data_IF_119950081482
#
_entry.id   IF_119950081482
#
_cell.length_a   1.000
_cell.length_b   1.000
_cell.length_c   1.000
_cell.angle_alpha   90.00
_cell.angle_beta   90.00
_cell.angle_gamma   90.00
#
_symmetry.space_group_name_H-M   'P 1'
#
loop_
_entity.id
_entity.type
_entity.pdbx_description
1 polymer ?
#
# COMPACT_ATOMS: atom_id res chain seq x y z
N UNK A 1 8.75 -24.37 -33.97
CA UNK A 1 8.08 -24.82 -32.34
C UNK A 1 9.30 -24.79 -31.57
N UNK A 2 8.73 -23.86 -30.40
CA UNK A 2 8.23 -23.50 -29.69
C UNK A 2 8.58 -22.42 -28.89
N UNK A 3 7.97 -21.09 -28.89
CA UNK A 3 7.72 -19.89 -28.06
C UNK A 3 7.06 -19.98 -26.90
N UNK A 4 7.09 -21.58 -25.98
CA UNK A 4 6.23 -21.78 -25.19
C UNK A 4 7.01 -21.75 -23.79
N UNK A 5 7.49 -20.90 -23.46
CA UNK A 5 7.89 -20.90 -21.90
C UNK A 5 8.63 -19.93 -21.16
N UNK A 6 8.49 -18.53 -21.84
CA UNK A 6 8.97 -16.94 -21.42
C UNK A 6 7.81 -16.73 -20.23
N UNK A 7 6.45 -17.30 -20.44
CA UNK A 7 4.93 -16.54 -19.82
C UNK A 7 5.02 -17.09 -18.37
N UNK A 8 5.42 -18.26 -17.65
CA UNK A 8 5.14 -18.20 -16.68
C UNK A 8 6.30 -17.67 -15.33
N UNK A 9 7.23 -17.09 -15.78
CA UNK A 9 8.00 -16.67 -14.86
C UNK A 9 7.69 -15.00 -14.03
N UNK A 10 6.34 -14.24 -14.97
CA UNK A 10 6.10 -13.03 -14.30
C UNK A 10 5.09 -12.88 -13.82
N UNK A 11 4.78 -13.80 -13.00
CA UNK A 11 3.24 -13.73 -12.43
C UNK A 11 3.12 -13.92 -10.90
N UNK A 12 4.69 -14.51 -10.60
CA UNK A 12 4.90 -14.31 -8.82
C UNK A 12 5.57 -13.09 -8.31
N UNK A 13 6.37 -12.84 -9.16
CA UNK A 13 7.25 -11.38 -8.45
C UNK A 13 6.05 -10.04 -8.63
N UNK A 14 5.20 -9.80 -9.30
CA UNK A 14 4.10 -9.06 -9.15
C UNK A 14 3.41 -9.10 -7.76
N UNK A 15 3.06 -10.10 -7.43
CA UNK A 15 2.46 -10.68 -6.17
C UNK A 15 2.91 -10.65 -4.88
N UNK A 16 4.70 -10.54 -5.13
CA UNK A 16 5.36 -10.28 -3.73
C UNK A 16 5.71 -9.02 -4.11
N UNK A 17 5.38 -7.98 -4.96
CA UNK A 17 6.19 -6.76 -4.76
C UNK A 17 4.45 -5.98 -4.38
N UNK A 18 3.41 -6.67 -4.79
CA UNK A 18 2.32 -6.16 -4.02
C UNK A 18 2.14 -6.42 -2.74
N UNK A 19 2.22 -7.28 -2.61
CA UNK A 19 2.31 -7.91 -0.82
C UNK A 19 2.92 -6.83 -0.05
N UNK A 20 4.60 -6.91 -0.39
CA UNK A 20 5.40 -5.30 0.08
C UNK A 20 4.92 -4.11 0.09
N UNK A 21 4.01 -3.55 -0.89
CA UNK A 21 3.94 -2.51 -0.94
C UNK A 21 2.94 -2.48 0.32
N UNK A 22 1.69 -3.52 0.12
CA UNK A 22 0.44 -3.26 1.10
C UNK A 22 0.71 -3.42 2.62
N UNK A 23 1.76 -4.10 2.89
CA UNK A 23 2.65 -4.16 4.06
C UNK A 23 2.95 -3.16 4.82
N UNK A 24 3.68 -2.35 3.93
CA UNK A 24 4.14 -1.01 4.07
C UNK A 24 3.21 -0.12 4.16
N UNK A 25 2.16 -0.27 3.80
CA UNK A 25 1.09 0.90 3.65
C UNK A 25 0.03 0.22 5.06
N UNK A 26 -0.04 -0.99 5.10
CA UNK A 26 -0.46 -0.70 6.55
C UNK A 26 0.06 -0.28 8.11
N UNK A 27 1.80 -0.41 7.59
CA UNK A 27 2.43 -0.85 8.93
C UNK A 27 1.81 1.34 9.31
N UNK A 28 2.26 1.96 7.74
CA UNK A 28 1.95 3.74 8.01
C UNK A 28 0.90 4.01 8.44
N UNK A 29 -0.38 3.05 8.17
CA UNK A 29 -1.87 3.53 8.42
C UNK A 29 -1.87 2.98 10.26
N UNK A 30 -1.68 1.55 10.47
CA UNK A 30 -1.30 1.57 11.98
C UNK A 30 -0.68 2.53 12.97
N UNK A 31 0.77 3.29 12.11
CA UNK A 31 1.61 3.99 13.20
C UNK A 31 0.21 4.99 13.73
N UNK A 32 -0.04 5.81 12.17
CA UNK A 32 -0.65 7.06 12.22
C UNK A 32 -2.67 6.20 13.63
N UNK A 33 -2.81 4.85 13.19
CA UNK A 33 -4.10 5.12 14.28
C UNK A 33 -3.42 4.87 15.28
N UNK A 34 -2.13 4.21 15.88
CA UNK A 34 -1.81 3.44 17.38
C UNK A 34 -1.37 5.15 17.66
N UNK A 35 -0.71 6.16 17.40
CA UNK A 35 -0.58 7.22 17.72
C UNK A 35 -0.69 8.62 16.91
N UNK A 36 -1.89 8.83 17.01
CA UNK A 36 -2.45 9.94 15.78
C UNK A 36 -1.62 11.03 16.51
N UNK A 37 -1.25 11.21 17.56
CA UNK A 37 -0.62 12.83 17.98
C UNK A 37 0.93 13.08 17.27
N UNK A 38 1.23 11.96 17.08
CA UNK A 38 3.08 11.96 16.56
C UNK A 38 2.85 11.91 15.13
N UNK A 39 3.88 13.24 15.47
CA UNK A 39 3.99 13.68 13.89
C UNK A 39 4.64 12.93 12.51
N UNK A 40 5.68 12.27 13.07
CA UNK A 40 6.50 11.39 12.42
C UNK A 40 5.56 10.38 11.85
N UNK A 41 4.69 10.39 12.69
CA UNK A 41 3.93 8.73 12.21
C UNK A 41 2.59 9.58 11.00
N UNK A 42 2.83 10.89 11.11
CA UNK A 42 1.59 11.48 10.43
C UNK A 42 2.41 11.55 8.60
N UNK A 43 3.66 11.92 8.90
CA UNK A 43 4.13 12.27 7.76
C UNK A 43 5.32 11.19 7.28
N UNK A 44 5.03 11.57 5.49
CA UNK A 44 5.56 10.45 4.86
C UNK A 44 6.43 11.25 4.16
N UNK A 45 8.02 11.22 3.94
CA UNK A 45 8.71 11.49 2.71
C UNK A 45 8.53 11.06 1.23
N UNK A 46 8.26 11.43 0.46
CA UNK A 46 7.71 10.83 -1.16
C UNK A 46 9.38 10.68 -1.60
N UNK A 47 10.39 11.31 -1.10
CA UNK A 47 11.63 10.95 -2.16
C UNK A 47 12.42 10.13 -0.76
N UNK A 48 11.81 9.17 -0.04
CA UNK A 48 12.39 7.99 0.46
C UNK A 48 12.53 6.97 -0.40
N UNK A 49 14.27 6.52 -0.33
CA UNK A 49 14.16 5.09 -1.54
C UNK A 49 13.48 3.78 -0.94
N UNK A 50 13.33 3.83 0.33
CA UNK A 50 12.84 2.32 0.77
C UNK A 50 10.89 2.68 0.38
N UNK A 51 10.61 4.13 0.67
CA UNK A 51 9.10 4.39 0.00
C UNK A 51 8.91 4.22 -1.39
N UNK A 52 9.44 4.73 -2.16
CA UNK A 52 9.72 4.79 -3.28
C UNK A 52 9.77 3.20 -3.85
N UNK A 53 10.63 2.44 -3.27
CA UNK A 53 11.27 0.71 -3.83
C UNK A 53 9.54 0.16 -3.75
N UNK A 54 8.77 0.38 -2.59
CA UNK A 54 7.88 -0.61 -2.43
C UNK A 54 6.34 0.61 -2.58
N UNK A 55 6.17 1.54 -2.51
CA UNK A 55 5.27 1.86 -2.88
C UNK A 55 4.99 2.84 -3.79
N UNK A 56 6.03 4.28 -3.73
CA UNK A 56 6.39 5.21 -4.62
C UNK A 56 5.79 4.49 -6.34
N UNK A 57 6.76 3.43 -6.59
CA UNK A 57 7.08 2.95 -7.82
C UNK A 57 5.67 1.75 -7.72
N UNK A 58 4.85 1.71 -7.29
CA UNK A 58 3.75 0.35 -7.37
C UNK A 58 2.57 1.64 -7.67
N UNK A 59 1.96 1.50 -9.27
CA UNK A 59 0.91 2.11 -9.59
C UNK A 59 0.18 2.06 -8.74
N UNK A 60 -1.05 3.02 -8.44
CA UNK A 60 -1.55 3.14 -7.05
C UNK A 60 -1.26 3.62 -5.94
N UNK A 61 -0.32 3.32 -5.37
CA UNK A 61 0.40 3.36 -4.48
C UNK A 61 0.11 4.69 -3.17
N UNK A 62 0.64 5.75 -4.25
CA UNK A 62 0.60 6.59 -3.69
C UNK A 62 -0.92 7.25 -3.56
N UNK A 63 -1.93 7.12 -4.99
CA UNK A 63 -3.56 7.10 -4.78
C UNK A 63 -4.12 6.41 -3.74
N UNK A 64 -3.66 5.18 -3.17
CA UNK A 64 -4.61 4.64 -2.16
C UNK A 64 -4.20 4.95 -1.00
N UNK A 65 -2.76 5.85 -0.48
CA UNK A 65 -2.70 6.85 0.52
C UNK A 65 -3.36 7.93 0.23
N UNK A 66 -3.57 8.65 -0.73
CA UNK A 66 -4.48 9.73 -1.12
C UNK A 66 -6.10 9.23 -0.56
N UNK A 67 -6.68 8.21 -0.93
CA UNK A 67 -7.84 7.46 -0.72
C UNK A 67 -8.12 7.52 1.03
N UNK A 68 -6.89 7.27 1.35
CA UNK A 68 -6.87 6.01 2.88
C UNK A 68 -6.94 8.17 3.45
N UNK A 69 -6.51 9.41 2.90
CA UNK A 69 -7.10 10.51 3.58
C UNK A 69 -5.39 11.46 4.21
N UNK A 70 -4.30 10.36 3.55
CA UNK A 70 -3.12 11.47 3.29
C UNK A 70 -2.97 12.47 2.16
N UNK A 71 -2.54 13.85 2.49
CA UNK A 71 -2.75 14.53 1.19
C UNK A 71 -1.18 15.39 1.17
N UNK A 72 -1.19 15.73 -0.15
CA UNK A 72 0.34 15.87 -0.60
C UNK A 72 0.65 17.20 -0.14
N UNK A 73 2.07 17.48 0.69
CA UNK A 73 2.33 18.48 1.43
C UNK A 73 3.99 18.77 0.57
N UNK A 74 4.12 20.27 0.70
CA UNK A 74 5.58 20.81 0.54
C UNK A 74 5.76 20.76 -1.01
N UNK A 75 5.04 21.26 -1.93
CA UNK A 75 4.99 21.03 -3.29
C UNK A 75 5.36 19.10 -3.80
N UNK A 76 4.40 18.34 -2.99
CA UNK A 76 5.12 17.09 -3.55
C UNK A 76 6.00 16.23 -3.02
N UNK A 77 6.24 16.76 -2.12
CA UNK A 77 7.71 15.93 -1.29
C UNK A 77 7.41 15.41 -0.69
N UNK A 78 6.29 15.28 0.46
CA UNK A 78 5.71 14.59 1.27
C UNK A 78 4.02 14.36 1.19
N UNK A 79 4.00 13.40 2.00
CA UNK A 79 2.46 12.99 2.23
C UNK A 79 1.97 13.38 3.63
N UNK A 80 0.66 13.73 4.42
CA UNK A 80 0.88 14.08 5.08
C UNK A 80 -0.39 13.49 5.70
N UNK A 81 -0.87 13.17 6.41
CA UNK A 81 -1.79 12.83 7.04
C UNK A 81 -2.61 13.62 8.17
N UNK A 82 -3.85 14.59 7.81
CA UNK A 82 -4.49 15.08 8.33
C UNK A 82 -5.25 14.67 9.94
N UNK A 83 -5.34 15.43 10.70
CA UNK A 83 -5.65 14.61 12.08
C UNK A 83 -7.13 14.12 12.11
N UNK A 84 -7.82 14.52 11.77
CA UNK A 84 -9.03 14.58 11.77
C UNK A 84 -10.00 13.89 10.21
N UNK A 85 -8.97 13.39 9.56
CA UNK A 85 -9.37 12.36 7.83
C UNK A 85 -9.27 10.95 7.82
N UNK A 86 -8.14 10.54 8.59
CA UNK A 86 -8.09 8.47 8.82
C UNK A 86 -8.80 7.97 9.03
N UNK A 87 -10.01 7.94 7.97
CA UNK A 87 -10.87 6.54 8.34
C UNK A 87 -10.19 5.23 8.57
N UNK A 88 -10.21 4.95 10.10
CA UNK A 88 -10.44 3.69 10.23
C UNK A 88 -11.00 2.68 9.96
N UNK A 89 -12.44 2.67 9.53
CA UNK A 89 -13.07 1.63 8.65
C UNK A 89 -12.15 1.36 7.33
N UNK A 90 -11.73 2.08 6.60
CA UNK A 90 -10.87 1.93 5.29
C UNK A 90 -9.91 0.84 6.13
N UNK A 91 -9.17 1.39 6.84
CA UNK A 91 -8.67 0.36 7.71
C UNK A 91 -8.67 -0.80 7.82
N UNK A 92 -9.64 -1.01 8.16
CA UNK A 92 -10.29 -2.64 8.34
C UNK A 92 -10.55 -3.14 6.99
N UNK A 93 -11.07 -2.51 6.23
CA UNK A 93 -11.66 -2.89 5.18
C UNK A 93 -10.28 -3.06 4.08
N UNK A 94 -9.16 -2.49 4.06
CA UNK A 94 -8.05 -2.80 3.15
C UNK A 94 -7.53 -4.03 4.04
N UNK A 95 -7.45 -3.90 5.06
CA UNK A 95 -6.89 -5.37 5.93
C UNK A 95 -7.38 -6.46 5.30
N UNK A 96 -8.78 -6.88 5.29
CA UNK A 96 -9.83 -7.71 4.99
C UNK A 96 -9.62 -8.32 3.46
N UNK A 97 -9.38 -6.45 2.34
CA UNK A 97 -8.65 -7.24 1.08
C UNK A 97 -7.42 -7.51 0.82
N UNK A 98 -6.14 -7.40 1.49
CA UNK A 98 -5.03 -8.20 2.26
C UNK A 98 -5.34 -9.40 2.31
N UNK A 99 -6.50 -9.72 3.52
CA UNK A 99 -6.81 -11.41 3.60
C UNK A 99 -7.34 -12.04 2.60
N UNK A 100 -8.06 -11.71 2.05
CA UNK A 100 -8.84 -11.90 0.22
C UNK A 100 -7.74 -12.07 -0.97
N UNK A 101 -6.85 -11.38 -0.87
CA UNK A 101 -5.90 -11.45 -1.63
C UNK A 101 -4.57 -12.55 -1.14
N UNK A 102 -4.92 -13.21 -0.34
CA UNK A 102 -3.83 -14.17 0.68
C UNK A 102 -4.83 -15.43 0.34
N UNK A 103 -6.15 -15.12 0.26
CA UNK A 103 -7.15 -16.46 0.25
C UNK A 103 -7.14 -17.07 -1.33
N UNK A 104 -6.44 -18.03 -1.53
CA UNK A 104 -6.35 -18.42 -3.45
C UNK A 104 -7.41 -19.46 -3.16
N UNK A 105 -8.10 -19.96 -2.21
CA UNK A 105 -9.35 -21.07 -2.15
C UNK A 105 -10.46 -20.59 -2.47
N UNK A 106 -10.64 -18.83 -2.62
CA UNK A 106 -11.69 -18.42 -3.11
C UNK A 106 -12.26 -18.35 -4.83
N UNK A 107 -10.61 -18.87 -5.61
CA UNK A 107 -11.30 -18.55 -7.25
C UNK A 107 -10.94 -20.15 -7.77
N UNK A 108 -11.45 -21.00 -6.70
CA UNK A 108 -11.54 -22.68 -7.35
C UNK A 108 -12.97 -23.06 -5.96
N UNK A 109 -13.81 -22.51 -6.37
CA UNK A 109 -15.62 -23.27 -6.75
C UNK A 109 -16.41 -22.82 -7.05
N UNK A 110 -16.89 -23.10 -8.35
CA UNK A 110 -18.11 -23.30 -8.83
C UNK A 110 -18.79 -21.91 -9.90
#
# INVERSE_FOLDING_TARGET
MSKISEASLKVQDGNDRVKRAFQTLLIYIRNVAKSPDEEKFRKIRLGNPKFQERVGNLKGGIEFLELCGFERSEGNKFLVSPRDKVDIRLLNYAGSFVKFCNDKSLLRSS
#
